data_IF_075585160277
#
_entry.id   IF_075585160277
#
_cell.length_a   1.000
_cell.length_b   1.000
_cell.length_c   1.000
_cell.angle_alpha   90.00
_cell.angle_beta   90.00
_cell.angle_gamma   90.00
#
_symmetry.space_group_name_H-M   'P 1'
#
loop_
_entity.id
_entity.type
_entity.pdbx_description
1 polymer ?
#
# COMPACT_ATOMS: atom_id res chain seq x y z
N UNK A 1 14.19 -2.08 -3.14
CA UNK A 1 12.67 -1.45 -3.84
C UNK A 1 12.50 -0.59 -2.71
N UNK A 2 11.82 0.46 -2.43
CA UNK A 2 11.82 1.45 -1.50
C UNK A 2 10.78 0.84 -0.99
N UNK A 3 9.57 0.37 -0.86
CA UNK A 3 8.29 0.02 -0.35
C UNK A 3 8.47 -1.06 0.68
N UNK A 4 9.59 -2.23 0.48
CA UNK A 4 10.38 -3.38 1.40
C UNK A 4 10.88 -2.42 1.78
N UNK A 5 11.63 -1.06 2.15
CA UNK A 5 12.62 -1.30 3.40
C UNK A 5 11.75 -0.10 4.38
N UNK A 6 10.48 0.41 3.80
CA UNK A 6 10.03 1.24 4.70
C UNK A 6 8.96 0.41 5.60
N UNK A 7 8.31 -0.59 4.89
CA UNK A 7 7.40 -1.78 5.33
C UNK A 7 8.52 -2.17 6.88
N UNK A 8 9.46 -2.99 6.68
CA UNK A 8 10.76 -3.34 7.34
C UNK A 8 11.13 -2.69 7.98
N UNK A 9 11.48 -1.49 8.09
CA UNK A 9 12.24 -0.82 8.92
C UNK A 9 10.80 -0.40 10.14
N UNK A 10 9.22 -0.05 9.36
CA UNK A 10 8.73 0.08 10.64
C UNK A 10 8.27 -1.34 11.23
N UNK A 11 8.00 -2.52 10.94
CA UNK A 11 7.63 -3.63 11.46
C UNK A 11 9.36 -3.80 12.66
N UNK A 12 10.14 -3.56 12.30
CA UNK A 12 11.19 -3.68 13.26
C UNK A 12 11.13 -2.47 14.26
N UNK A 13 10.92 -1.51 13.84
CA UNK A 13 10.52 -0.11 14.66
C UNK A 13 9.03 -0.74 15.86
N UNK A 14 8.33 -1.46 16.05
CA UNK A 14 7.40 -2.24 16.51
C UNK A 14 7.73 -3.22 17.45
N UNK A 15 8.54 -3.76 17.16
CA UNK A 15 9.43 -5.01 18.01
C UNK A 15 9.09 -4.65 19.59
N UNK A 16 9.43 -3.51 19.96
CA UNK A 16 9.93 -3.29 20.98
C UNK A 16 8.34 -3.09 21.92
N UNK A 17 7.31 -2.75 21.04
CA UNK A 17 6.08 -2.48 21.40
C UNK A 17 4.95 -4.31 21.71
N UNK A 18 5.68 -4.82 20.85
CA UNK A 18 4.94 -6.21 20.24
C UNK A 18 5.62 -6.92 21.37
N UNK A 19 6.57 -6.34 22.10
CA UNK A 19 7.31 -7.10 23.20
C UNK A 19 7.18 -7.12 24.84
N UNK A 20 6.54 -5.46 24.74
CA UNK A 20 6.22 -4.56 25.90
C UNK A 20 5.54 -5.57 27.10
N UNK A 21 6.22 -5.12 28.51
CA UNK A 21 5.63 -5.55 29.42
C UNK A 21 5.68 -4.44 30.40
N UNK A 22 4.34 -4.67 31.66
CA UNK A 22 4.37 -3.75 32.44
C UNK A 22 2.96 -3.19 32.20
N UNK A 23 3.04 -1.59 32.68
CA UNK A 23 1.61 -0.46 32.65
C UNK A 23 1.43 -0.22 31.28
N UNK A 24 0.05 -1.08 31.01
CA UNK A 24 -0.08 -0.84 29.82
C UNK A 24 0.57 -1.58 28.78
N UNK A 25 0.93 -2.84 28.61
CA UNK A 25 1.81 -3.84 28.01
C UNK A 25 0.11 -4.23 26.89
N UNK A 26 -1.07 -4.44 27.61
CA UNK A 26 -2.39 -4.79 26.61
C UNK A 26 -2.25 -3.92 25.50
N UNK A 27 -2.02 -2.75 25.91
CA UNK A 27 -2.20 -2.03 25.03
C UNK A 27 -1.66 -1.71 24.01
N UNK A 28 -0.57 -1.52 24.47
CA UNK A 28 1.05 -1.24 24.04
C UNK A 28 1.19 -2.71 22.69
N UNK A 29 1.26 -3.90 23.23
CA UNK A 29 1.26 -5.51 22.55
C UNK A 29 0.06 -5.28 21.42
N UNK A 30 -1.02 -4.81 22.31
CA UNK A 30 -2.23 -4.61 20.64
C UNK A 30 -2.04 -3.69 19.72
N UNK A 31 -1.81 -2.90 20.14
CA UNK A 31 -1.27 -1.38 18.90
C UNK A 31 0.54 -2.44 17.73
N UNK A 32 1.77 -2.88 18.66
CA UNK A 32 2.13 -3.13 17.99
C UNK A 32 1.86 -3.82 16.99
N UNK A 33 1.30 -5.49 17.44
CA UNK A 33 1.20 -6.56 16.90
C UNK A 33 -0.33 -6.35 15.55
N UNK A 34 -1.14 -5.64 15.84
CA UNK A 34 -1.86 -4.85 14.95
C UNK A 34 -1.47 -4.05 13.43
N UNK A 35 -0.10 -3.12 14.36
CA UNK A 35 0.34 -2.49 13.02
C UNK A 35 1.36 -2.91 12.26
N UNK A 36 2.46 -4.18 12.98
CA UNK A 36 3.39 -4.74 12.60
C UNK A 36 2.55 -5.95 11.67
N UNK A 37 1.45 -6.43 12.32
CA UNK A 37 0.92 -7.83 11.08
C UNK A 37 0.27 -7.09 9.78
N UNK A 38 -0.71 -6.03 10.07
CA UNK A 38 -1.35 -5.25 9.56
C UNK A 38 -0.16 -4.76 7.94
N UNK A 39 0.87 -4.14 8.22
CA UNK A 39 2.08 -3.79 7.33
C UNK A 39 2.72 -4.98 6.72
N UNK A 40 2.61 -6.08 7.43
CA UNK A 40 3.18 -7.47 6.88
C UNK A 40 1.81 -7.55 5.72
N UNK A 41 0.70 -8.17 5.98
CA UNK A 41 -0.39 -8.20 5.33
C UNK A 41 -0.52 -7.32 4.23
N UNK A 42 -0.56 -5.95 4.40
CA UNK A 42 -0.99 -4.92 3.35
C UNK A 42 -0.15 -4.68 2.31
N UNK A 43 1.38 -5.24 2.52
CA UNK A 43 2.60 -5.03 2.12
C UNK A 43 2.32 -5.97 0.93
N UNK A 44 2.25 -7.44 0.97
CA UNK A 44 1.82 -8.15 0.68
C UNK A 44 0.87 -8.62 -0.06
N UNK A 45 -0.24 -8.15 0.32
CA UNK A 45 -1.35 -7.82 -0.68
C UNK A 45 -1.44 -6.57 -1.44
N UNK A 46 -0.98 -5.80 -1.05
CA UNK A 46 -1.48 -4.38 -1.53
C UNK A 46 -0.19 -4.29 -2.98
N UNK A 47 0.66 -4.61 -3.07
CA UNK A 47 2.17 -5.23 -4.25
C UNK A 47 1.23 -6.06 -5.37
N UNK A 48 0.12 -6.63 -4.87
CA UNK A 48 -1.11 -7.47 -6.22
C UNK A 48 -2.37 -6.73 -6.23
N UNK A 49 -2.78 -5.83 -4.97
CA UNK A 49 -3.78 -4.93 -5.06
C UNK A 49 -3.80 -3.84 -5.80
N UNK A 50 -2.78 -2.98 -5.61
CA UNK A 50 -2.47 -1.85 -6.00
C UNK A 50 -2.49 -1.65 -7.95
N UNK A 51 -1.50 -2.29 -8.42
CA UNK A 51 -1.57 -2.47 -9.78
C UNK A 51 -3.06 -3.26 -10.94
N UNK A 52 -3.84 -4.26 -10.09
CA UNK A 52 -5.06 -4.54 -10.22
C UNK A 52 -5.93 -3.87 -10.31
N UNK A 53 -5.82 -2.63 -9.05
CA UNK A 53 -6.66 -1.21 -8.95
C UNK A 53 -6.84 -0.23 -10.36
N UNK A 54 -5.40 -0.13 -10.20
CA UNK A 54 -4.59 0.81 -11.24
C UNK A 54 -5.09 0.51 -12.72
N UNK A 55 -5.31 -0.76 -12.99
CA UNK A 55 -5.57 -1.14 -14.31
C UNK A 55 -7.40 -1.10 -14.68
N UNK A 56 -8.13 -1.27 -13.05
CA UNK A 56 -9.63 -1.63 -13.27
C UNK A 56 -9.68 0.32 -13.58
N UNK A 57 -9.35 1.31 -12.75
CA UNK A 57 -9.63 2.31 -12.36
C UNK A 57 -9.11 3.09 -14.00
N UNK A 58 -8.16 2.74 -14.99
CA UNK A 58 -7.18 3.26 -15.89
C UNK A 58 -8.53 2.98 -16.96
N UNK A 59 -9.15 1.72 -17.47
CA UNK A 59 -10.12 1.16 -18.26
C UNK A 59 -11.18 1.99 -18.07
N UNK A 60 -12.00 2.15 -16.64
CA UNK A 60 -12.73 3.16 -16.10
C UNK A 60 -12.85 4.55 -16.98
N UNK A 61 -11.85 5.07 -16.67
CA UNK A 61 -11.08 6.60 -17.11
C UNK A 61 -11.55 6.60 -18.41
N UNK A 62 -10.66 5.69 -19.35
CA UNK A 62 -10.70 5.38 -21.06
C UNK A 62 -12.17 5.26 -21.62
N UNK A 63 -13.15 4.59 -20.39
CA UNK A 63 -14.41 4.55 -20.89
C UNK A 63 -14.66 5.75 -20.77
N UNK A 64 -15.39 6.71 -19.75
CA UNK A 64 -15.98 7.70 -19.61
C UNK A 64 -15.56 9.07 -20.04
N UNK A 65 -13.88 9.12 -20.04
CA UNK A 65 -13.50 10.33 -20.55
C UNK A 65 -13.11 10.06 -22.00
N UNK A 66 -13.82 10.74 -22.63
CA UNK A 66 -13.83 11.04 -24.06
C UNK A 66 -12.64 10.83 -24.38
N UNK A 67 -11.80 9.84 -25.35
CA UNK A 67 -10.58 10.23 -26.21
C UNK A 67 -10.38 11.95 -26.84
N UNK A 68 -9.51 12.49 -26.00
CA UNK A 68 -9.04 13.80 -27.50
C UNK A 68 -8.33 12.28 -28.22
N UNK A 69 -9.26 13.19 -29.25
CA UNK A 69 -8.52 12.65 -30.63
C UNK A 69 -7.82 13.01 -31.08
N UNK A 70 -6.15 11.86 -31.21
CA UNK A 70 -5.26 12.27 -31.88
C UNK A 70 -5.83 11.83 -33.21
N UNK A 71 -6.98 12.70 -34.05
CA UNK A 71 -6.88 12.78 -35.60
C UNK A 71 -5.72 13.96 -35.32
N UNK A 72 -4.84 13.88 -35.72
CA UNK A 72 -3.96 15.40 -36.76
C UNK A 72 -3.42 14.73 -37.52
N UNK A 73 -4.03 14.01 -39.14
CA UNK A 73 -3.35 13.55 -40.08
C UNK A 73 -2.89 15.18 -40.55
N UNK A 74 -1.02 14.40 -41.01
CA UNK A 74 -0.25 14.84 -42.19
C UNK A 74 -0.49 16.55 -42.54
N UNK A 75 0.38 17.10 -41.50
CA UNK A 75 0.93 18.27 -42.52
C UNK A 75 2.70 18.49 -41.95
N UNK A 76 3.58 17.94 -43.07
CA UNK A 76 4.73 18.66 -43.09
C UNK A 76 5.52 17.25 -44.04
#
# INVERSE_FOLDING_TARGET
>A
RPIIMTSFAFIFGMLPLVFAGGVGAVGNRSIGTGAAGGMLIGTLVGVLVIPVLFVIFQSLQERIGKKPSEDDPEIL
#
